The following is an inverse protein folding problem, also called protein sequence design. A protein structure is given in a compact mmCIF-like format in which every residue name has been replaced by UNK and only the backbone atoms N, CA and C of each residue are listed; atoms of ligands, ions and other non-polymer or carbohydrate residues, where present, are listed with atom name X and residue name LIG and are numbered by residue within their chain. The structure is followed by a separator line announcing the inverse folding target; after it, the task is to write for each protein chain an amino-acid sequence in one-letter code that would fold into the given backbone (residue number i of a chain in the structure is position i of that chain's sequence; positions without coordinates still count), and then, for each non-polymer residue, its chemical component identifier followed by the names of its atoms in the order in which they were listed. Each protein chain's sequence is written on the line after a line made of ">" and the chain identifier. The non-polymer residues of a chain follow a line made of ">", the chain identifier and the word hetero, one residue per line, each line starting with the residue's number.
data_IF_317048722827
#
_entry.id   IF_317048722827
#
_cell.length_a   1.000
_cell.length_b   1.000
_cell.length_c   1.000
_cell.angle_alpha   90.00
_cell.angle_beta   90.00
_cell.angle_gamma   90.00
#
_symmetry.space_group_name_H-M   'P 1'
#
loop_
_entity.id
_entity.type
_entity.pdbx_description
1 polymer ?
#
# COMPACT_ATOMS: atom_id res chain seq x y z
N UNK A 1 -2.97 -4.74 15.96
CA UNK A 1 -3.30 -3.64 15.01
C UNK A 1 -4.58 -4.46 14.46
N UNK A 2 -5.54 -3.38 14.93
CA UNK A 2 -6.96 -3.63 13.92
C UNK A 2 -7.08 -2.46 12.75
N UNK A 3 -8.06 -2.82 12.23
CA UNK A 3 -8.64 -1.38 11.03
C UNK A 3 -8.51 -0.18 11.03
N UNK A 4 -8.50 0.47 11.80
CA UNK A 4 -8.12 1.66 12.22
C UNK A 4 -6.96 2.01 12.39
N UNK A 5 -5.78 1.20 13.19
CA UNK A 5 -4.56 1.47 13.25
C UNK A 5 -3.92 1.10 12.08
N UNK A 6 -4.16 0.51 11.10
CA UNK A 6 -3.67 0.52 9.63
C UNK A 6 -4.22 1.42 8.53
N UNK A 7 -5.66 2.25 8.76
CA UNK A 7 -6.26 3.50 8.19
C UNK A 7 -5.29 4.62 8.57
N UNK A 8 -4.86 4.60 9.91
CA UNK A 8 -4.12 6.14 10.93
C UNK A 8 -2.78 5.47 10.03
N UNK A 9 -2.31 4.40 10.53
CA UNK A 9 -0.70 4.25 9.62
C UNK A 9 -0.63 4.67 8.10
N UNK A 10 -1.31 4.28 7.16
CA UNK A 10 -1.27 4.78 6.23
C UNK A 10 -1.36 5.82 5.62
N UNK A 11 -2.35 6.61 6.10
CA UNK A 11 -2.43 7.84 6.60
C UNK A 11 -1.00 9.25 6.73
N UNK A 12 -0.42 8.46 7.79
CA UNK A 12 0.40 9.02 8.03
C UNK A 12 1.92 8.65 7.50
N UNK A 13 2.10 7.59 7.28
CA UNK A 13 3.53 7.33 6.33
C UNK A 13 2.88 8.29 4.88
N UNK A 14 1.69 8.67 4.42
CA UNK A 14 1.29 9.06 2.93
C UNK A 14 2.11 10.46 3.66
N UNK A 15 1.78 10.79 4.68
CA UNK A 15 2.26 12.28 5.23
C UNK A 15 3.99 12.40 5.04
N UNK A 16 4.52 11.52 5.81
CA UNK A 16 5.92 11.19 6.14
C UNK A 16 6.43 11.24 4.60
N UNK A 17 6.28 10.28 3.70
CA UNK A 17 6.26 10.26 2.50
C UNK A 17 6.53 11.48 1.64
N UNK A 18 5.46 12.54 1.99
CA UNK A 18 5.67 13.30 1.25
C UNK A 18 6.92 14.78 1.92
N UNK A 19 6.54 14.41 3.08
CA UNK A 19 8.10 15.30 3.85
C UNK A 19 9.13 15.02 3.63
N UNK A 20 9.62 13.67 3.25
CA UNK A 20 10.73 12.96 2.82
C UNK A 20 10.74 13.77 1.63
N UNK A 21 10.25 13.79 0.49
CA UNK A 21 10.02 13.76 -0.78
C UNK A 21 10.08 15.69 -1.34
N UNK A 22 9.41 16.30 -0.42
CA UNK A 22 10.25 17.47 -0.43
C UNK A 22 11.42 18.11 0.09
N UNK A 23 11.60 17.01 0.88
CA UNK A 23 13.39 17.70 1.41
C UNK A 23 14.54 16.50 0.84
N UNK A 24 13.71 16.10 -0.63
CA UNK A 24 15.10 15.15 -1.03
C UNK A 24 15.54 13.64 -0.72
N UNK A 25 14.75 14.00 0.17
CA UNK A 25 15.16 12.47 1.00
C UNK A 25 14.13 10.71 0.26
N UNK A 26 15.04 11.21 -1.30
CA UNK A 26 14.43 9.72 -2.07
C UNK A 26 14.12 8.53 -2.19
N UNK A 27 14.89 7.99 -0.80
CA UNK A 27 14.89 6.48 -0.65
C UNK A 27 14.31 6.14 0.63
N UNK A 28 14.06 7.37 1.25
CA UNK A 28 12.61 7.17 2.40
C UNK A 28 11.78 7.49 1.94
N UNK A 29 11.43 8.22 1.12
CA UNK A 29 10.28 8.29 0.30
C UNK A 29 9.76 7.11 -0.51
N UNK A 30 10.95 6.78 -1.07
CA UNK A 30 9.88 5.82 -2.04
C UNK A 30 9.53 4.32 -0.73
N UNK A 31 10.58 4.33 0.29
CA UNK A 31 9.90 3.02 1.25
C UNK A 31 9.06 3.11 2.00
N UNK A 32 8.28 4.84 2.24
CA UNK A 32 7.85 4.78 3.18
C UNK A 32 6.55 4.82 1.99
N UNK A 33 6.36 5.07 1.17
CA UNK A 33 5.32 5.13 -0.09
C UNK A 33 4.59 3.79 -0.19
N UNK A 34 5.24 2.52 -0.35
CA UNK A 34 5.09 1.15 -0.42
C UNK A 34 4.42 0.77 0.88
N UNK A 35 4.81 0.97 2.32
CA UNK A 35 4.04 0.83 3.27
C UNK A 35 2.88 1.84 3.32
N UNK A 36 2.37 2.70 2.82
CA UNK A 36 1.33 3.08 2.50
C UNK A 36 0.12 2.22 1.98
N UNK A 37 0.24 1.61 1.05
CA UNK A 37 -0.24 0.52 0.43
C UNK A 37 -0.40 -0.87 1.07
N UNK A 38 0.76 -1.12 1.57
CA UNK A 38 0.56 -1.99 2.67
C UNK A 38 -0.71 -1.97 3.57
N UNK A 39 -0.60 -1.18 4.04
CA UNK A 39 -1.34 -0.68 5.13
C UNK A 39 -2.78 -0.82 4.91
N UNK A 40 -2.66 -0.29 3.82
CA UNK A 40 -3.90 0.14 3.09
C UNK A 40 -4.58 -1.08 2.61
N UNK A 41 -3.86 -2.09 2.23
CA UNK A 41 -4.33 -3.78 2.43
C UNK A 41 -5.14 -3.87 3.17
N UNK A 42 -4.03 -4.08 4.57
CA UNK A 42 -4.22 -5.10 5.64
C UNK A 42 -5.71 -4.22 6.23
N UNK A 43 -5.54 -3.14 6.40
CA UNK A 43 -6.85 -2.48 6.46
C UNK A 43 -8.10 -3.01 5.89
N UNK A 44 -7.89 -2.89 4.49
CA UNK A 44 -9.37 -4.41 3.59
C UNK A 44 -9.33 -5.56 4.20
N UNK A 45 -8.62 -6.36 4.36
CA UNK A 45 -8.34 -7.92 4.84
C UNK A 45 -8.86 -7.59 6.35
N UNK A 46 -8.39 -6.51 7.23
CA UNK A 46 -9.06 -6.93 8.52
C UNK A 46 -10.93 -5.95 8.84
N UNK A 47 -11.10 -5.44 7.49
CA UNK A 47 -12.72 -5.43 7.20
C UNK A 47 -13.15 -6.45 7.08
N UNK A 48 -12.51 -7.56 6.08
CA UNK A 48 -13.39 -8.81 6.20
C UNK A 48 -13.75 -9.86 7.51
N UNK A 49 -12.63 -9.45 8.11
CA UNK A 49 -12.57 -10.25 9.79
C UNK A 49 -13.69 -9.87 10.33
N UNK A 50 -15.05 -10.38 10.92
CA UNK A 50 -15.89 -9.97 11.86
C UNK A 50 -15.25 -10.15 12.89
N UNK A 51 -15.75 -8.30 14.03
CA UNK A 51 -15.81 -9.16 15.55
C UNK A 51 -16.39 -10.17 15.93
N UNK A 52 -15.89 -10.99 16.61
CA UNK A 52 -16.07 -12.51 16.95
C UNK A 52 -15.81 -13.79 15.74
N UNK A 53 -15.52 -13.33 14.95
CA UNK A 53 -14.63 -13.98 13.90
C UNK A 53 -13.20 -14.28 14.45
N UNK A 54 -12.98 -15.84 14.34
CA UNK A 54 -11.65 -16.85 14.90
C UNK A 54 -11.04 -16.73 13.17
N UNK A 55 -10.04 -15.55 13.15
CA UNK A 55 -9.09 -15.71 12.25
C UNK A 55 -8.12 -16.89 11.86
N UNK A 56 -8.69 -17.67 10.43
CA UNK A 56 -7.58 -18.70 10.38
C UNK A 56 -6.34 -18.07 10.89
N UNK A 57 -5.72 -18.96 11.32
CA UNK A 57 -3.85 -19.19 11.89
C UNK A 57 -3.47 -18.54 10.69
N UNK A 58 -3.71 -19.35 9.66
CA UNK A 58 -3.25 -19.64 7.93
C UNK A 58 -3.11 -18.17 7.53
N UNK A 59 -4.17 -17.31 7.45
CA UNK A 59 -4.47 -16.18 6.84
C UNK A 59 -4.14 -15.01 7.62
N UNK A 60 -3.89 -15.54 9.22
CA UNK A 60 -2.96 -14.63 10.19
C UNK A 60 -1.79 -14.21 10.02
N UNK A 61 -1.14 -15.24 9.75
CA UNK A 61 0.20 -15.46 8.94
C UNK A 61 0.32 -14.89 7.79
N UNK A 62 0.02 -15.50 6.75
CA UNK A 62 0.00 -14.49 5.52
C UNK A 62 -0.03 -13.38 5.12
N UNK A 63 -0.82 -12.44 6.69
CA UNK A 63 -1.24 -10.79 6.64
C UNK A 63 0.09 -10.20 7.32
N UNK A 64 1.40 -10.85 7.54
CA UNK A 64 2.97 -10.47 8.02
C UNK A 64 3.68 -10.98 6.53
N UNK A 65 3.41 -11.17 5.68
CA UNK A 65 3.87 -10.99 3.94
C UNK A 65 3.78 -9.44 4.03
N UNK A 66 4.97 -8.70 3.36
CA UNK A 66 5.14 -7.83 2.75
C UNK A 66 4.99 -7.48 0.97
N UNK A 67 4.46 -8.38 0.70
CA UNK A 67 4.58 -8.96 -0.85
C UNK A 67 3.05 -8.18 -1.26
N UNK A 68 2.63 -7.34 -1.58
CA UNK A 68 1.17 -6.04 -2.08
C UNK A 68 0.51 -6.90 -3.04
N UNK A 69 1.16 -7.87 -4.01
CA UNK A 69 0.39 -8.95 -5.15
C UNK A 69 -0.54 -9.87 -3.77
N UNK A 70 0.30 -10.44 -2.92
CA UNK A 70 -0.33 -11.33 -2.24
C UNK A 70 -1.44 -10.79 -1.08
N UNK A 71 -1.38 -9.89 -0.73
CA UNK A 71 -1.63 -8.90 -0.12
C UNK A 71 -2.80 -8.39 -0.32
N UNK A 72 -2.74 -8.22 -1.70
CA UNK A 72 -4.22 -7.76 -2.20
C UNK A 72 -5.26 -9.36 -2.70
N UNK A 73 -4.57 -10.07 -3.16
CA UNK A 73 -5.00 -11.33 -3.36
C UNK A 73 -6.09 -11.67 -1.92
N UNK A 74 -5.20 -11.84 -0.62
CA UNK A 74 -6.14 -11.82 0.35
C UNK A 74 -7.12 -10.87 0.64
N UNK A 75 -6.99 -9.60 0.29
CA UNK A 75 -8.15 -8.42 0.33
C UNK A 75 -9.19 -9.03 -0.83
N UNK A 76 -9.01 -9.57 -1.55
CA UNK A 76 -10.00 -10.46 -2.05
C UNK A 76 -10.19 -9.47 -3.87
N UNK A 77 -9.71 -8.55 -3.79
CA UNK A 77 -9.08 -7.65 -4.81
C UNK A 77 -8.37 -8.71 -6.15
N UNK A 78 -8.47 -9.04 -7.41
CA UNK A 78 -8.13 -9.35 -8.60
C UNK A 78 -7.90 -8.22 -8.83
N UNK A 79 -6.89 -7.42 -9.35
CA UNK A 79 -5.84 -6.04 -9.07
C UNK A 79 -6.63 -6.26 -10.54
N UNK A 80 -6.01 -7.31 -11.25
CA UNK A 80 -6.16 -7.61 -13.04
C UNK A 80 -7.39 -7.50 -13.49
N UNK A 81 -8.50 -7.80 -13.00
CA UNK A 81 -9.90 -7.71 -12.94
C UNK A 81 -10.37 -6.81 -12.92
N UNK A 82 -10.24 -6.37 -11.96
CA UNK A 82 -11.17 -4.91 -10.69
C UNK A 82 -10.45 -3.77 -10.77
N UNK A 83 -9.61 -3.08 -11.03
CA UNK A 83 -9.25 -2.26 -11.12
C UNK A 83 -9.04 -1.63 -12.91
N UNK A 84 -9.66 -0.23 -12.97
CA UNK A 84 -9.83 0.54 -14.25
C UNK A 84 -8.26 0.42 -14.88
N UNK A 85 -8.48 0.59 -16.40
CA UNK A 85 -7.11 0.85 -16.90
C UNK A 85 -6.53 1.88 -16.41
N UNK A 86 -6.43 3.03 -15.93
CA UNK A 86 -5.78 3.82 -15.45
C UNK A 86 -4.69 3.18 -13.93
N UNK A 87 -5.75 2.98 -12.74
CA UNK A 87 -5.82 1.90 -11.76
C UNK A 87 -4.09 1.14 -12.24
N UNK A 88 -4.40 0.59 -12.93
CA UNK A 88 -3.34 -1.19 -13.48
C UNK A 88 -2.09 -0.34 -13.74
N UNK A 89 -2.16 0.78 -14.29
CA UNK A 89 -0.98 1.19 -14.91
C UNK A 89 -0.24 2.05 -13.51
N UNK A 90 -0.69 2.65 -12.63
CA UNK A 90 -0.04 3.14 -10.91
C UNK A 90 0.32 1.62 -10.80
N UNK A 91 -0.70 0.46 -10.34
CA UNK A 91 -0.14 -0.75 -9.36
C UNK A 91 1.01 -1.24 -10.42
N UNK A 92 1.13 -1.15 -11.41
CA UNK A 92 2.47 -1.84 -12.05
C UNK A 92 3.57 -0.67 -11.49
N UNK A 93 3.78 -0.21 -11.07
CA UNK A 93 5.09 0.98 -10.56
C UNK A 93 5.19 0.33 -9.31
N UNK A 94 3.73 0.56 -8.40
CA UNK A 94 3.45 -0.40 -6.86
C UNK A 94 4.14 -1.49 -6.63
N UNK A 95 3.71 -2.11 -7.59
CA UNK A 95 3.97 -3.89 -7.28
C UNK A 95 5.61 -4.15 -7.17
N UNK A 96 6.41 -3.24 -7.77
CA UNK A 96 7.48 -3.35 -7.94
C UNK A 96 8.90 -2.80 -6.71
N UNK A 97 8.01 -2.49 -5.31
CA UNK A 97 7.80 -2.05 -3.90
C UNK A 97 8.36 -3.59 -3.55
N UNK A 98 9.69 -3.66 -2.63
CA UNK A 98 9.93 -4.83 -1.84
C UNK A 98 10.46 -3.95 0.06
N UNK A 99 10.09 -4.66 0.99
CA UNK A 99 10.87 -4.36 2.15
C UNK A 99 12.21 -3.96 2.13
N UNK A 100 12.90 -4.77 1.34
CA UNK A 100 14.17 -4.65 0.95
C UNK A 100 14.72 -3.60 0.32
N UNK A 101 13.92 -2.68 -0.51
CA UNK A 101 14.31 -2.21 -0.90
C UNK A 101 14.35 -0.21 0.47
N UNK A 102 14.57 -0.97 1.39
CA UNK A 102 15.45 -0.23 2.92
C UNK A 102 16.64 -0.29 2.55
N UNK A 103 17.20 -1.38 1.44
CA UNK A 103 18.95 -1.43 1.52
C UNK A 103 19.35 -1.46 0.28
N UNK A 104 17.88 -0.28 -0.41
CA UNK A 104 18.69 0.12 -1.85
C UNK A 104 18.69 2.04 -1.43
N UNK A 105 19.24 1.74 -2.89
CA UNK A 105 18.77 3.63 -3.18
C UNK A 105 18.40 3.44 -3.96
N UNK A 106 17.25 5.02 -4.09
CA UNK A 106 16.64 5.22 -5.01
C UNK A 106 16.11 6.68 -5.22
N UNK A 107 16.33 7.29 -6.92
CA UNK A 107 16.72 8.45 -7.33
C UNK A 107 15.27 9.30 -7.29
N UNK A 108 15.58 10.38 -7.54
CA UNK A 108 14.48 11.37 -7.65
C UNK A 108 12.81 10.96 -8.16
N UNK A 109 13.10 10.32 -9.15
CA UNK A 109 12.48 9.77 -10.55
C UNK A 109 11.33 8.97 -9.55
N UNK A 110 11.58 7.73 -9.41
CA UNK A 110 11.39 6.92 -8.74
C UNK A 110 10.66 7.03 -7.79
N UNK A 111 11.14 7.70 -6.64
CA UNK A 111 10.07 8.30 -5.16
C UNK A 111 9.15 9.31 -6.15
N UNK A 112 9.17 9.89 -6.97
CA UNK A 112 8.08 10.78 -7.30
C UNK A 112 7.16 9.62 -8.10
N UNK A 113 7.47 8.91 -8.99
CA UNK A 113 6.43 8.32 -9.46
C UNK A 113 5.92 6.95 -8.71
N UNK A 114 6.60 6.14 -7.65
CA UNK A 114 5.51 5.34 -6.88
C UNK A 114 4.39 6.54 -5.91
N UNK A 115 5.13 7.39 -5.39
CA UNK A 115 4.31 8.64 -4.39
C UNK A 115 3.00 9.03 -5.81
N UNK A 116 3.06 8.96 -6.35
CA UNK A 116 2.05 9.58 -7.74
C UNK A 116 1.23 8.59 -7.61
N UNK A 117 1.86 7.29 -8.00
CA UNK A 117 1.17 6.48 -8.06
C UNK A 117 0.28 6.14 -6.69
N UNK A 118 0.84 6.20 -5.93
CA UNK A 118 -0.13 6.25 -4.54
C UNK A 118 -1.23 7.34 -4.49
N UNK A 119 -0.78 8.13 -4.90
CA UNK A 119 -1.51 9.70 -4.16
C UNK A 119 -2.15 10.23 -4.90
N UNK A 120 -2.24 9.88 -6.55
CA UNK A 120 -2.85 10.62 -7.44
C UNK A 120 -4.21 11.24 -6.79
N UNK A 121 -5.19 12.26 -7.06
CA UNK A 121 -6.20 12.54 -6.75
C UNK A 121 -7.44 11.69 -7.76
N UNK A 122 -7.33 11.61 -8.76
CA UNK A 122 -8.00 10.96 -9.19
C UNK A 122 -8.26 9.37 -10.25
N UNK A 123 -6.51 8.78 -9.77
CA UNK A 123 -6.13 7.28 -10.13
C UNK A 123 -5.48 6.76 -9.26
N UNK A 124 -4.78 7.71 -8.06
CA UNK A 124 -3.79 6.95 -6.81
C UNK A 124 -4.24 5.93 -6.70
N UNK A 125 -3.63 4.85 -6.58
CA UNK A 125 -3.87 3.76 -5.48
C UNK A 125 -4.53 3.63 -4.71
N UNK A 126 -4.47 4.50 -3.30
CA UNK A 126 -4.79 4.39 -2.10
C UNK A 126 -6.08 5.17 -2.31
N UNK A 127 -6.42 5.86 -3.58
CA UNK A 127 -8.29 6.04 -3.85
C UNK A 127 -8.71 5.77 -3.53
N UNK A 128 -8.42 4.13 -4.60
CA UNK A 128 -9.52 3.37 -4.99
C UNK A 128 -9.36 2.66 -3.42
N UNK A 129 -8.23 2.37 -2.85
CA UNK A 129 -8.62 1.34 -1.80
C UNK A 129 -8.77 2.16 -0.34
N UNK A 130 -9.16 3.40 -0.42
CA UNK A 130 -9.97 4.27 0.70
C UNK A 130 -11.60 4.01 0.63
N UNK A 131 -11.92 3.58 -0.61
CA UNK A 131 -13.46 3.28 -0.57
C UNK A 131 -13.90 1.45 -0.15
N UNK A 132 -12.72 1.34 -0.41
CA UNK A 132 -13.07 -0.42 -0.07
C UNK A 132 -12.90 -0.79 1.98
N UNK A 133 -11.71 0.41 2.16
CA UNK A 133 -10.92 -0.60 3.43
C UNK A 133 -11.86 -0.32 4.75
#
# INVERSE_FOLDING_TARGET
>A
MNRQDFQELALTRLQDAKVLLDNHQYSGAYYLSGYVIECALKACIAKKTQQYDFPDLKSVRKIYTHNLEELAELAGYDIHAQLKSTYKAQWLIIKVWSEESRYQTHNQQEARDIYSAINDPNHGVLQWLQQHW
#
